data_IF_501392474310
#
_entry.id   IF_501392474310
#
_cell.length_a   1.000
_cell.length_b   1.000
_cell.length_c   1.000
_cell.angle_alpha   90.00
_cell.angle_beta   90.00
_cell.angle_gamma   90.00
#
_symmetry.space_group_name_H-M   'P 1'
#
loop_
_entity.id
_entity.type
_entity.pdbx_description
1 polymer ?
#
# COMPACT_ATOMS: atom_id res chain seq x y z
N UNK A 1 40.62 17.72 25.82
CA UNK A 1 39.79 16.76 25.04
C UNK A 1 38.75 17.89 24.22
N UNK A 2 38.90 18.10 22.85
CA UNK A 2 37.96 18.53 22.22
C UNK A 2 36.90 17.84 22.28
N UNK A 3 35.57 18.61 22.24
CA UNK A 3 34.34 17.85 22.18
C UNK A 3 34.15 18.38 20.40
N UNK A 4 34.11 16.72 19.98
CA UNK A 4 33.23 16.54 18.18
C UNK A 4 31.76 17.69 18.28
N UNK A 5 32.36 18.82 17.94
CA UNK A 5 31.01 19.54 17.51
C UNK A 5 30.23 18.90 16.64
N UNK A 6 29.16 18.63 16.86
CA UNK A 6 28.14 17.47 15.93
C UNK A 6 28.35 18.37 14.97
N UNK A 7 27.83 18.42 13.70
CA UNK A 7 28.13 19.03 12.37
C UNK A 7 26.62 18.99 11.65
N UNK A 8 25.68 18.17 12.58
CA UNK A 8 24.69 17.64 11.86
C UNK A 8 23.96 18.53 11.71
N UNK A 9 23.07 19.38 10.65
CA UNK A 9 22.01 20.48 10.76
C UNK A 9 20.95 20.50 11.41
N UNK A 10 21.01 21.40 11.97
CA UNK A 10 19.53 21.88 13.11
C UNK A 10 18.57 21.18 13.03
N UNK A 11 17.82 21.15 12.18
CA UNK A 11 16.61 21.06 11.50
C UNK A 11 16.37 18.85 11.44
N UNK A 12 17.74 18.63 11.39
CA UNK A 12 18.36 17.49 11.02
C UNK A 12 18.00 16.55 12.58
N UNK A 13 18.31 17.22 13.22
CA UNK A 13 18.72 16.56 14.62
C UNK A 13 16.77 16.94 15.15
N UNK A 14 16.05 17.65 14.90
CA UNK A 14 15.07 18.15 15.44
C UNK A 14 14.35 16.96 14.56
N UNK A 15 14.31 17.00 13.63
CA UNK A 15 13.07 15.37 13.02
C UNK A 15 13.41 14.81 12.83
N UNK A 16 14.68 14.22 13.38
CA UNK A 16 15.16 12.79 14.35
C UNK A 16 14.16 12.81 15.94
N UNK A 17 14.23 13.64 16.31
CA UNK A 17 13.45 14.29 17.83
C UNK A 17 12.10 13.79 17.55
N UNK A 18 11.74 14.90 16.74
CA UNK A 18 9.80 13.91 16.42
C UNK A 18 9.84 12.94 15.67
N UNK A 19 10.53 12.07 14.91
CA UNK A 19 10.55 10.54 14.34
C UNK A 19 10.47 9.76 15.48
N UNK A 20 11.77 9.82 16.21
CA UNK A 20 11.86 8.92 18.01
C UNK A 20 10.51 9.16 18.71
N UNK A 21 9.66 10.38 18.53
CA UNK A 21 8.82 10.64 19.52
C UNK A 21 7.54 9.76 18.53
N UNK A 22 7.37 10.01 17.44
CA UNK A 22 6.25 9.11 16.70
C UNK A 22 6.55 7.62 16.89
N UNK A 23 7.87 6.94 17.17
CA UNK A 23 8.10 5.94 16.85
C UNK A 23 8.01 5.71 19.00
N UNK A 24 7.95 5.84 19.28
CA UNK A 24 7.60 5.79 20.99
C UNK A 24 6.08 5.61 21.33
N UNK A 25 5.19 5.91 20.77
CA UNK A 25 3.87 6.37 20.38
C UNK A 25 3.50 7.94 21.22
N UNK A 26 4.71 8.75 21.61
CA UNK A 26 4.43 9.61 22.40
C UNK A 26 3.92 10.96 21.61
N UNK A 27 3.70 10.51 19.99
CA UNK A 27 2.92 11.68 19.60
C UNK A 27 2.23 10.23 18.22
N UNK A 28 0.88 9.63 19.21
CA UNK A 28 -0.35 7.99 18.55
C UNK A 28 -0.08 8.82 17.30
N UNK A 29 -0.46 7.56 15.98
CA UNK A 29 -0.81 7.59 14.96
C UNK A 29 -2.16 8.19 14.88
N UNK A 30 -2.54 9.00 13.49
CA UNK A 30 -3.15 9.99 13.28
C UNK A 30 -3.72 10.99 14.56
N UNK A 31 -2.98 11.25 15.74
CA UNK A 31 -2.99 12.23 16.40
C UNK A 31 -2.01 13.57 15.93
N UNK A 32 -2.51 14.24 16.28
CA UNK A 32 -1.87 16.12 15.83
C UNK A 32 -0.57 16.20 16.85
N UNK A 33 0.43 16.57 15.83
CA UNK A 33 1.89 17.37 16.56
C UNK A 33 1.38 18.54 16.99
N UNK A 34 2.34 18.48 18.00
CA UNK A 34 2.46 20.46 18.16
C UNK A 34 2.24 20.88 17.54
N UNK A 35 1.90 22.27 17.29
CA UNK A 35 1.85 23.23 15.99
C UNK A 35 3.55 23.68 15.77
N UNK A 36 3.84 24.27 14.92
CA UNK A 36 5.39 24.67 14.75
C UNK A 36 5.91 25.75 15.57
N UNK A 37 5.02 26.78 15.94
CA UNK A 37 4.84 27.57 17.10
C UNK A 37 5.18 26.89 18.39
N UNK A 38 5.02 25.81 19.22
CA UNK A 38 4.89 25.01 20.15
C UNK A 38 6.29 24.34 20.26
N UNK A 39 6.73 23.56 19.04
CA UNK A 39 7.69 23.17 18.69
C UNK A 39 9.27 23.54 18.70
N UNK A 40 9.45 24.83 18.35
CA UNK A 40 10.08 25.98 18.24
C UNK A 40 10.57 26.78 19.31
N UNK A 41 9.20 26.63 19.82
CA UNK A 41 9.25 26.97 21.54
C UNK A 41 9.95 25.96 22.39
N UNK A 42 9.95 24.57 22.25
CA UNK A 42 10.46 23.52 22.43
C UNK A 42 11.83 23.29 22.55
N UNK A 43 11.65 23.39 21.22
CA UNK A 43 13.62 22.88 20.91
C UNK A 43 14.07 24.21 20.71
N UNK A 44 13.84 25.14 20.88
CA UNK A 44 14.61 26.88 21.29
C UNK A 44 15.13 26.84 19.90
N UNK A 45 14.16 27.11 18.92
CA UNK A 45 14.59 26.95 17.31
C UNK A 45 13.52 28.12 17.10
N UNK A 46 13.64 28.63 15.37
CA UNK A 46 13.07 29.39 14.38
C UNK A 46 11.95 28.30 13.80
N UNK A 47 10.51 28.86 13.81
CA UNK A 47 9.84 28.10 13.46
C UNK A 47 10.11 27.56 11.85
N UNK A 48 10.92 28.28 11.36
CA UNK A 48 11.47 28.14 9.93
C UNK A 48 12.09 26.97 10.05
N UNK A 49 13.30 26.16 10.70
CA UNK A 49 13.84 25.30 10.83
C UNK A 49 12.66 23.98 11.57
N UNK A 50 12.01 24.31 12.19
CA UNK A 50 10.56 23.40 12.61
C UNK A 50 10.17 22.78 11.09
N UNK A 51 9.55 24.48 10.67
CA UNK A 51 9.02 23.88 8.90
C UNK A 51 9.81 22.39 8.13
N UNK A 52 11.15 23.16 8.23
CA UNK A 52 12.21 22.38 7.50
C UNK A 52 12.49 20.57 8.03
N UNK A 53 12.08 20.99 9.31
CA UNK A 53 11.86 19.43 9.83
C UNK A 53 10.90 18.79 9.72
N UNK A 54 9.66 19.64 9.63
CA UNK A 54 8.37 18.88 9.62
C UNK A 54 8.07 18.74 7.94
N UNK A 55 8.68 19.32 7.08
CA UNK A 55 8.66 19.25 5.87
C UNK A 55 8.96 17.83 5.11
N UNK A 56 10.65 17.34 5.63
CA UNK A 56 11.09 16.00 5.27
C UNK A 56 10.06 14.93 6.04
N UNK A 57 9.61 15.13 7.26
CA UNK A 57 8.98 14.21 7.70
C UNK A 57 7.83 13.79 7.03
N UNK A 58 6.99 15.03 6.36
CA UNK A 58 6.13 14.83 5.47
C UNK A 58 6.44 14.18 3.84
N UNK A 59 7.74 14.71 3.37
CA UNK A 59 8.12 14.31 2.04
C UNK A 59 8.39 12.45 2.82
N UNK A 60 8.83 11.96 3.89
CA UNK A 60 9.03 10.62 4.10
C UNK A 60 7.77 10.36 4.46
N UNK A 61 6.63 10.55 4.50
CA UNK A 61 4.98 9.82 4.87
C UNK A 61 4.60 9.89 6.27
N UNK A 62 5.84 10.21 7.20
CA UNK A 62 5.19 10.26 8.63
C UNK A 62 4.45 11.15 9.29
N UNK A 63 4.25 12.41 8.25
CA UNK A 63 2.87 13.54 8.89
C UNK A 63 2.64 13.69 7.48
N UNK A 64 1.45 14.25 7.76
CA UNK A 64 0.50 14.15 6.70
C UNK A 64 -0.09 15.79 7.63
N UNK A 65 0.03 16.83 6.46
CA UNK A 65 -0.36 18.39 6.82
C UNK A 65 -2.20 18.34 6.07
N UNK A 66 -2.85 19.28 6.93
CA UNK A 66 -4.26 19.10 6.76
C UNK A 66 -4.08 20.61 6.73
N UNK A 67 -4.61 21.29 5.70
CA UNK A 67 -4.92 22.80 5.80
C UNK A 67 -6.35 23.19 6.57
N UNK A 68 -6.10 24.23 7.34
CA UNK A 68 -6.32 25.01 8.59
C UNK A 68 -6.54 23.37 9.57
N UNK A 69 -6.04 22.87 10.08
CA UNK A 69 -6.19 21.94 11.39
C UNK A 69 -4.98 21.25 11.59
N UNK A 70 -4.05 21.85 10.92
CA UNK A 70 -2.25 21.21 11.40
C UNK A 70 -1.65 20.53 10.65
N UNK A 71 -1.07 19.29 11.55
CA UNK A 71 -0.30 18.14 10.90
C UNK A 71 -0.23 17.13 11.56
N UNK A 72 -0.35 16.00 11.39
CA UNK A 72 -1.24 15.12 12.47
C UNK A 72 0.10 13.73 11.56
N UNK A 73 -0.07 12.97 12.91
CA UNK A 73 1.31 11.89 12.40
C UNK A 73 0.49 10.79 11.68
N UNK A 74 0.93 10.36 10.28
CA UNK A 74 0.57 9.78 8.98
C UNK A 74 0.23 8.31 9.78
N UNK A 75 -0.81 7.32 9.75
CA UNK A 75 -0.37 5.80 9.91
C UNK A 75 0.66 5.44 9.02
N UNK A 76 1.28 4.76 9.42
CA UNK A 76 2.66 4.09 9.46
C UNK A 76 1.78 2.87 8.46
N UNK A 77 1.71 2.91 6.90
CA UNK A 77 1.01 1.83 6.49
C UNK A 77 2.62 0.84 5.64
N UNK A 78 2.31 -0.37 6.14
CA UNK A 78 3.29 -0.85 6.13
C UNK A 78 3.96 -0.83 4.21
N UNK A 79 5.24 -1.50 4.31
CA UNK A 79 5.29 -1.45 2.78
C UNK A 79 4.71 -2.69 1.97
N UNK A 80 3.73 -2.81 1.60
CA UNK A 80 2.71 -3.75 0.83
C UNK A 80 3.35 -4.52 0.52
N UNK A 81 4.63 -4.99 -0.13
CA UNK A 81 5.12 -5.86 -0.83
C UNK A 81 6.39 -6.53 -0.80
N UNK A 82 6.41 -7.42 0.59
CA UNK A 82 7.29 -8.36 0.55
C UNK A 82 6.57 -9.67 1.15
N UNK A 83 7.24 -10.43 0.33
CA UNK A 83 6.44 -12.09 0.58
C UNK A 83 5.24 -12.62 0.29
N UNK A 84 5.35 -14.16 -0.12
CA UNK A 84 4.43 -14.86 -0.61
C UNK A 84 2.77 -15.21 0.23
N UNK A 85 2.25 -14.07 1.39
CA UNK A 85 1.35 -13.92 2.20
C UNK A 85 0.06 -13.13 1.71
N UNK A 86 0.49 -12.08 1.18
CA UNK A 86 -0.60 -11.46 0.28
C UNK A 86 -1.09 -10.46 1.04
N UNK A 87 -1.62 -9.11 0.91
CA UNK A 87 -2.22 -8.12 1.48
C UNK A 87 -1.95 -7.87 3.00
N UNK A 88 -3.25 -8.80 3.25
CA UNK A 88 -3.47 -9.36 5.19
C UNK A 88 -2.70 -9.69 5.70
N UNK A 89 -1.73 -10.50 5.28
CA UNK A 89 -0.65 -11.07 6.64
C UNK A 89 0.82 -10.02 6.59
N UNK A 90 0.97 -9.22 5.32
CA UNK A 90 1.19 -8.11 5.28
C UNK A 90 0.87 -7.26 5.97
N UNK A 91 -0.10 -6.61 6.48
CA UNK A 91 -0.62 -5.78 7.41
C UNK A 91 -0.66 -6.23 8.58
N UNK A 92 -1.32 -6.97 9.07
CA UNK A 92 -0.64 -8.27 10.50
C UNK A 92 0.51 -8.25 10.94
N UNK A 93 1.67 -8.52 10.48
CA UNK A 93 2.91 -8.35 10.51
C UNK A 93 3.73 -7.16 10.55
N UNK A 94 2.65 -5.58 10.49
CA UNK A 94 2.87 -4.69 10.93
C UNK A 94 1.81 -3.94 11.65
N UNK A 95 1.45 -4.84 12.24
CA UNK A 95 0.39 -4.60 13.89
C UNK A 95 -0.41 -3.78 13.13
N UNK A 96 -1.83 -3.62 11.95
CA UNK A 96 -2.10 -3.37 10.96
C UNK A 96 -3.56 -4.41 11.43
N UNK A 97 -4.58 -3.56 11.22
CA UNK A 97 -5.90 -5.01 10.82
C UNK A 97 -6.35 -4.64 9.22
N UNK A 98 -6.36 -5.39 8.68
CA UNK A 98 -6.77 -5.56 7.58
C UNK A 98 -8.37 -5.92 6.97
N UNK A 99 -9.00 -5.34 6.37
CA UNK A 99 -10.33 -5.25 5.87
C UNK A 99 -10.51 -5.29 4.17
N UNK A 100 -11.49 -6.32 3.78
CA UNK A 100 -11.28 -6.22 2.24
C UNK A 100 -12.97 -6.53 2.05
N UNK A 101 -13.37 -5.17 0.75
CA UNK A 101 -14.56 -5.29 0.74
C UNK A 101 -14.39 -5.45 -0.56
N UNK A 102 -15.34 -6.65 -1.46
CA UNK A 102 -15.13 -7.17 -2.54
C UNK A 102 -16.36 -5.85 -3.39
N UNK A 103 -16.01 -5.13 -4.58
CA UNK A 103 -16.35 -4.13 -5.11
C UNK A 103 -17.25 -5.26 -6.41
N UNK A 104 -16.78 -6.05 -6.86
CA UNK A 104 -17.49 -6.74 -7.81
C UNK A 104 -16.62 -7.71 -8.46
N UNK A 105 -17.60 -8.93 -8.69
CA UNK A 105 -17.12 -9.93 -9.34
C UNK A 105 -18.00 -10.65 -10.65
N UNK A 106 -16.94 -11.02 -11.56
CA UNK A 106 -17.80 -10.91 -12.39
C UNK A 106 -16.65 -12.38 -13.41
N UNK A 107 -17.40 -13.17 -14.89
CA UNK A 107 -16.77 -13.67 -15.61
C UNK A 107 -16.33 -13.00 -17.08
N UNK A 108 -14.99 -12.98 -17.85
CA UNK A 108 -15.00 -12.64 -19.35
C UNK A 108 -13.72 -13.47 -19.60
N UNK A 109 -14.02 -13.10 -20.78
CA UNK A 109 -13.22 -14.06 -22.03
C UNK A 109 -11.84 -12.81 -21.44
N UNK A 110 -10.73 -14.55 -22.03
CA UNK A 110 -9.41 -13.84 -21.96
C UNK A 110 -8.73 -13.07 -22.90
N UNK A 111 -9.39 -13.02 -23.88
CA UNK A 111 -8.78 -12.36 -25.06
C UNK A 111 -6.98 -12.41 -25.13
N UNK A 112 -6.61 -11.78 -26.80
CA UNK A 112 -5.52 -12.53 -27.24
C UNK A 112 -4.09 -11.83 -25.85
N UNK A 113 -4.43 -11.31 -24.74
CA UNK A 113 -3.61 -10.57 -24.35
C UNK A 113 -2.88 -11.69 -22.88
N UNK A 114 -4.39 -11.76 -22.74
CA UNK A 114 -4.27 -12.62 -20.97
C UNK A 114 -4.07 -13.78 -21.63
N UNK A 115 -4.86 -14.69 -23.29
CA UNK A 115 -4.32 -15.82 -23.12
C UNK A 115 -3.25 -16.08 -23.43
N UNK A 116 -2.54 -15.36 -23.85
CA UNK A 116 -0.67 -15.48 -23.84
C UNK A 116 -0.30 -15.61 -22.52
N UNK A 117 -0.76 -14.29 -22.00
CA UNK A 117 0.29 -14.54 -20.42
C UNK A 117 -0.42 -15.71 -19.97
N UNK A 118 -1.63 -16.51 -19.75
CA UNK A 118 -1.68 -17.32 -18.83
C UNK A 118 -1.58 -18.72 -19.53
N UNK A 119 -0.91 -18.84 -21.12
CA UNK A 119 -0.73 -20.14 -21.63
C UNK A 119 -2.22 -20.85 -22.10
N UNK A 120 -3.59 -20.18 -22.25
CA UNK A 120 -4.43 -20.59 -22.29
C UNK A 120 -5.39 -19.83 -24.14
N UNK A 121 -6.71 -20.46 -24.01
CA UNK A 121 -7.62 -19.83 -25.16
C UNK A 121 -7.84 -18.41 -25.14
N UNK A 122 -8.44 -18.11 -26.41
CA UNK A 122 -8.90 -16.00 -26.30
C UNK A 122 -10.08 -16.59 -25.48
N UNK A 123 -10.85 -17.83 -25.68
CA UNK A 123 -12.29 -17.85 -25.42
C UNK A 123 -12.41 -18.48 -23.76
N UNK A 124 -11.08 -19.09 -23.91
CA UNK A 124 -11.40 -19.36 -21.77
C UNK A 124 -11.82 -18.37 -20.96
N UNK A 125 -12.71 -19.12 -19.96
CA UNK A 125 -12.90 -17.70 -19.22
C UNK A 125 -11.90 -17.51 -17.89
N UNK A 126 -11.89 -16.30 -17.60
CA UNK A 126 -11.16 -15.58 -16.45
C UNK A 126 -12.42 -14.69 -15.48
N UNK A 127 -11.72 -15.24 -14.19
CA UNK A 127 -12.74 -14.92 -12.90
C UNK A 127 -11.92 -13.86 -12.84
N UNK A 128 -12.74 -12.61 -12.53
CA UNK A 128 -12.72 -10.95 -12.06
C UNK A 128 -12.91 -10.94 -10.71
N UNK A 129 -12.32 -10.31 -9.87
CA UNK A 129 -12.38 -9.85 -8.61
C UNK A 129 -11.85 -8.84 -8.09
N UNK A 130 -13.22 -7.74 -8.20
CA UNK A 130 -12.64 -6.13 -7.46
C UNK A 130 -12.64 -5.93 -6.12
N UNK A 131 -11.23 -5.66 -5.67
CA UNK A 131 -11.69 -5.28 -4.28
C UNK A 131 -11.03 -4.08 -4.18
N UNK A 132 -11.55 -3.43 -2.74
CA UNK A 132 -10.63 -2.45 -2.16
C UNK A 132 -10.42 -3.38 -0.34
N UNK A 133 -9.24 -2.67 -0.65
CA UNK A 133 -8.43 -2.51 0.73
C UNK A 133 -8.54 -1.66 1.77
N UNK A 134 -8.42 -2.04 2.98
CA UNK A 134 -8.58 -1.54 3.94
C UNK A 134 -7.23 -1.55 4.66
N UNK A 135 -6.98 -0.67 5.76
CA UNK A 135 -5.97 -0.79 6.55
C UNK A 135 -6.51 -0.07 7.86
N UNK A 136 -6.91 -0.24 9.23
CA UNK A 136 -7.88 -0.07 10.26
C UNK A 136 -8.79 0.93 9.38
N UNK A 137 -9.71 0.04 8.66
CA UNK A 137 -11.03 1.11 8.40
C UNK A 137 -11.19 2.00 7.58
N UNK A 138 -9.56 2.57 6.95
CA UNK A 138 -9.50 3.53 5.96
C UNK A 138 -8.88 2.79 4.69
N UNK A 139 -9.17 3.27 3.42
CA UNK A 139 -9.13 3.22 2.41
C UNK A 139 -7.26 2.94 1.69
N UNK A 140 -7.05 1.86 1.40
CA UNK A 140 -5.59 1.83 0.52
C UNK A 140 -5.16 2.08 -0.14
N UNK A 141 -5.90 0.70 -1.27
CA UNK A 141 -5.84 0.43 -2.94
C UNK A 141 -7.40 -0.47 -3.07
N UNK A 142 -7.43 -0.28 -4.38
CA UNK A 142 -8.05 -0.92 -5.44
C UNK A 142 -7.16 -1.74 -6.01
N UNK A 143 -7.71 -3.56 -6.07
CA UNK A 143 -7.24 -4.13 -6.35
C UNK A 143 -8.10 -4.56 -7.31
N UNK A 144 -7.83 -5.14 -8.87
CA UNK A 144 -8.33 -6.31 -9.70
C UNK A 144 -7.34 -7.47 -9.88
N UNK A 145 -8.14 -8.47 -9.66
CA UNK A 145 -7.22 -9.76 -10.04
C UNK A 145 -8.23 -10.40 -10.81
N UNK A 146 -7.06 -10.78 -12.07
CA UNK A 146 -7.92 -12.02 -12.61
C UNK A 146 -7.40 -12.92 -13.10
N UNK A 147 -8.12 -14.29 -12.84
CA UNK A 147 -7.88 -15.52 -12.90
C UNK A 147 -8.59 -16.48 -13.56
N UNK A 148 -7.90 -17.25 -14.62
CA UNK A 148 -8.12 -19.08 -14.98
C UNK A 148 -9.32 -19.58 -14.34
N UNK A 149 -9.87 -19.41 -14.88
CA UNK A 149 -10.94 -20.56 -14.03
C UNK A 149 -10.63 -22.11 -14.89
N UNK A 150 -9.83 -22.20 -15.95
CA UNK A 150 -9.46 -23.68 -15.90
C UNK A 150 -8.86 -24.33 -15.23
N UNK A 151 -7.32 -22.75 -14.48
CA UNK A 151 -6.66 -23.45 -13.26
C UNK A 151 -7.76 -23.49 -11.82
N UNK A 152 -8.57 -23.09 -11.84
CA UNK A 152 -8.97 -22.52 -10.66
C UNK A 152 -11.05 -23.05 -10.79
N UNK A 153 -11.43 -24.12 -11.27
CA UNK A 153 -12.58 -24.44 -11.56
C UNK A 153 -13.62 -23.86 -10.30
N UNK A 154 -13.10 -23.82 -9.20
CA UNK A 154 -13.86 -24.10 -8.16
C UNK A 154 -14.01 -22.80 -7.39
N UNK A 155 -13.06 -21.58 -7.58
CA UNK A 155 -12.76 -20.32 -7.11
C UNK A 155 -13.45 -19.44 -6.72
N UNK A 156 -15.00 -19.76 -7.09
CA UNK A 156 -16.07 -19.11 -6.92
C UNK A 156 -16.86 -19.37 -5.48
N UNK A 157 -16.60 -20.53 -5.41
CA UNK A 157 -17.27 -21.07 -3.71
C UNK A 157 -16.38 -21.00 -2.99
N UNK A 158 -15.25 -19.95 -2.80
CA UNK A 158 -14.45 -19.37 -1.86
C UNK A 158 -14.70 -17.93 -1.96
N UNK A 159 -15.28 -18.03 -0.15
CA UNK A 159 -15.45 -16.37 0.15
C UNK A 159 -13.99 -15.77 0.55
N UNK A 160 -13.58 -15.09 -0.91
CA UNK A 160 -12.21 -14.17 -0.98
C UNK A 160 -12.17 -12.90 -0.11
N UNK A 161 -13.64 -12.75 0.63
CA UNK A 161 -13.33 -11.87 1.42
C UNK A 161 -12.72 -12.11 2.85
N UNK A 162 -12.93 -13.47 3.38
CA UNK A 162 -12.78 -14.33 4.66
C UNK A 162 -11.28 -14.49 4.29
N UNK A 163 -10.61 -15.05 3.11
CA UNK A 163 -9.38 -16.11 2.91
C UNK A 163 -8.94 -15.16 1.67
N UNK A 164 -7.38 -14.71 2.00
CA UNK A 164 -6.76 -14.11 0.97
C UNK A 164 -6.70 -14.88 -0.37
N UNK A 165 -6.22 -14.24 -1.57
CA UNK A 165 -6.12 -15.15 -2.90
C UNK A 165 -5.12 -15.96 -2.63
N UNK A 166 -4.35 -15.36 -1.85
CA UNK A 166 -2.79 -16.99 -2.03
C UNK A 166 -3.48 -18.13 -1.45
N UNK A 167 -4.18 -17.62 0.01
CA UNK A 167 -4.38 -19.04 0.95
C UNK A 167 -5.58 -19.37 -0.02
N UNK A 168 -6.30 -19.12 -1.06
CA UNK A 168 -7.46 -20.06 -1.98
C UNK A 168 -6.68 -20.41 -2.65
N UNK A 169 -5.64 -19.89 -3.50
CA UNK A 169 -4.60 -20.83 -4.53
C UNK A 169 -3.96 -21.78 -3.91
N UNK A 170 -3.71 -21.63 -3.02
CA UNK A 170 -2.79 -22.65 -2.22
C UNK A 170 -4.46 -24.12 -1.60
N UNK A 171 -4.94 -23.76 -0.86
CA UNK A 171 -6.22 -24.55 -0.93
C UNK A 171 -6.87 -25.28 -2.22
N UNK A 172 -6.50 -24.37 -3.22
CA UNK A 172 -6.99 -25.30 -4.67
C UNK A 172 -5.59 -26.10 -5.32
N UNK A 173 -4.44 -25.72 -4.50
CA UNK A 173 -3.41 -27.07 -4.95
C UNK A 173 -2.59 -26.20 -6.06
N UNK A 174 -2.64 -25.09 -5.72
CA UNK A 174 -1.61 -24.26 -6.42
C UNK A 174 -1.11 -22.77 -5.44
N UNK A 175 -0.11 -23.02 -5.09
CA UNK A 175 0.98 -22.08 -4.53
C UNK A 175 1.33 -21.40 -5.17
N UNK A 176 1.65 -19.91 -5.25
CA UNK A 176 2.56 -18.91 -5.75
C UNK A 176 3.80 -18.97 -5.10
N UNK A 177 5.01 -19.03 -5.95
CA UNK A 177 6.05 -19.31 -5.40
C UNK A 177 6.78 -18.14 -6.39
N UNK A 178 6.67 -17.70 -7.66
CA UNK A 178 7.40 -16.04 -7.82
C UNK A 178 6.44 -15.06 -8.63
N UNK A 179 6.66 -13.90 -8.33
CA UNK A 179 5.73 -13.03 -8.95
C UNK A 179 6.85 -12.13 -10.01
N UNK A 180 6.49 -11.24 -10.81
CA UNK A 180 6.59 -10.29 -12.20
C UNK A 180 5.32 -9.43 -11.26
N UNK A 181 6.69 -8.14 -11.20
CA UNK A 181 6.30 -6.86 -11.12
C UNK A 181 6.31 -5.63 -11.76
N UNK A 182 5.84 -4.93 -11.99
CA UNK A 182 5.84 -3.57 -12.59
C UNK A 182 4.83 -2.72 -12.38
N UNK A 183 6.24 -1.97 -11.52
CA UNK A 183 5.34 -0.32 -11.34
C UNK A 183 5.43 1.05 -11.98
N UNK A 184 4.17 1.18 -12.22
CA UNK A 184 3.95 2.84 -12.60
C UNK A 184 3.06 3.92 -11.70
N UNK A 185 3.10 4.57 -12.33
CA UNK A 185 2.33 6.05 -11.76
C UNK A 185 0.79 6.52 -12.65
N UNK A 186 -0.38 5.90 -12.10
CA UNK A 186 -1.42 6.29 -13.19
C UNK A 186 -2.35 7.93 -12.29
N UNK A 187 -3.44 8.48 -12.61
CA UNK A 187 -4.22 9.55 -12.53
C UNK A 187 -5.41 8.59 -12.37
N UNK A 188 -6.30 8.92 -11.27
CA UNK A 188 -7.33 8.42 -11.03
C UNK A 188 -8.37 9.19 -11.73
N UNK A 189 -8.92 8.05 -12.49
CA UNK A 189 -10.39 8.42 -12.80
C UNK A 189 -11.36 8.75 -11.25
N UNK A 190 -12.95 9.38 -11.49
CA UNK A 190 -13.72 9.94 -10.87
C UNK A 190 -14.17 8.93 -9.58
N UNK A 191 -14.45 7.48 -10.18
CA UNK A 191 -14.86 6.37 -9.42
C UNK A 191 -13.98 6.21 -8.43
N UNK A 192 -12.50 5.66 -8.66
CA UNK A 192 -11.95 5.06 -8.32
C UNK A 192 -11.33 6.20 -7.11
N UNK A 193 -10.90 7.65 -7.12
CA UNK A 193 -10.61 8.26 -6.79
C UNK A 193 -11.22 8.50 -5.65
N UNK A 194 -12.91 8.47 -5.53
CA UNK A 194 -13.95 8.58 -4.86
C UNK A 194 -13.71 7.58 -3.63
N UNK A 195 -13.72 5.88 -4.15
CA UNK A 195 -13.29 5.04 -3.34
C UNK A 195 -12.15 5.23 -2.43
N UNK A 196 -11.25 5.45 -2.89
CA UNK A 196 -9.83 5.48 -1.81
C UNK A 196 -10.15 6.96 -1.15
N UNK A 197 -11.12 8.03 -0.96
CA UNK A 197 -11.20 9.16 -0.64
C UNK A 197 -10.04 10.12 -1.10
N UNK A 198 -9.81 10.38 -2.75
CA UNK A 198 -8.85 10.88 -2.91
C UNK A 198 -10.06 12.23 -3.91
N UNK A 199 -9.21 12.71 -4.84
CA UNK A 199 -9.88 13.73 -6.03
C UNK A 199 -9.32 12.73 -7.32
N UNK A 200 -10.64 13.06 -8.27
CA UNK A 200 -10.26 12.59 -9.81
C UNK A 200 -8.55 13.35 -10.16
N UNK A 201 -7.96 12.66 -10.49
CA UNK A 201 -6.87 13.15 -11.33
C UNK A 201 -5.78 13.16 -10.29
N UNK A 202 -6.07 12.67 -9.41
CA UNK A 202 -4.84 12.47 -7.84
C UNK A 202 -4.00 11.41 -8.78
N UNK A 203 -2.56 11.27 -8.56
CA UNK A 203 -1.91 10.46 -8.41
C UNK A 203 -2.21 9.01 -7.99
N UNK A 204 -2.20 7.64 -8.08
CA UNK A 204 -1.85 6.63 -7.77
C UNK A 204 -0.84 5.87 -8.15
N UNK A 205 -0.41 5.04 -7.39
CA UNK A 205 0.75 4.15 -7.53
C UNK A 205 0.39 2.73 -8.38
N UNK A 206 0.72 2.91 -9.54
CA UNK A 206 0.18 1.37 -9.79
C UNK A 206 0.57 0.37 -10.01
N UNK A 207 0.79 -0.99 -9.12
CA UNK A 207 1.09 -2.15 -9.55
C UNK A 207 0.59 -2.75 -10.27
N UNK A 208 1.39 -3.35 -11.55
CA UNK A 208 0.78 -4.62 -11.91
C UNK A 208 1.61 -5.97 -12.19
N UNK A 209 1.19 -7.02 -11.62
CA UNK A 209 1.65 -8.12 -10.89
C UNK A 209 1.41 -9.92 -11.85
N UNK A 210 2.23 -10.44 -11.85
CA UNK A 210 1.94 -12.01 -12.56
C UNK A 210 2.56 -12.75 -11.44
N UNK A 211 1.90 -13.42 -10.82
CA UNK A 211 2.48 -15.04 -10.04
C UNK A 211 2.05 -15.93 -10.85
N UNK A 212 3.30 -16.26 -10.12
CA UNK A 212 3.34 -17.95 -10.63
C UNK A 212 3.33 -18.90 -9.39
N UNK A 213 2.82 -20.38 -10.36
CA UNK A 213 3.73 -21.38 -9.65
C UNK A 213 4.47 -21.95 -9.63
N UNK A 214 4.69 -23.60 -8.66
CA UNK A 214 6.03 -23.92 -9.10
C UNK A 214 6.29 -24.68 -10.08
N UNK A 215 5.35 -24.90 -11.15
CA UNK A 215 5.56 -25.58 -12.70
C UNK A 215 6.18 -24.23 -13.98
N UNK A 216 5.74 -23.05 -13.22
CA UNK A 216 6.25 -21.98 -14.14
C UNK A 216 4.71 -21.14 -14.52
N UNK A 217 3.65 -21.93 -14.10
CA UNK A 217 2.20 -21.83 -14.78
C UNK A 217 2.11 -20.22 -13.95
N UNK A 218 1.98 -19.00 -14.92
CA UNK A 218 0.84 -18.03 -14.73
C UNK A 218 -0.29 -18.41 -14.05
N UNK A 219 -0.74 -18.00 -12.96
CA UNK A 219 -2.38 -18.45 -11.81
C UNK A 219 -3.06 -17.19 -11.83
N UNK A 220 -2.04 -15.83 -11.62
CA UNK A 220 -3.00 -15.01 -11.49
C UNK A 220 -2.04 -13.81 -12.45
N UNK A 221 -3.21 -12.84 -12.71
CA UNK A 221 -2.69 -11.01 -12.82
C UNK A 221 -3.36 -10.04 -12.53
N UNK A 222 -2.56 -9.49 -11.46
CA UNK A 222 -3.06 -8.07 -10.27
C UNK A 222 -2.96 -6.88 -11.59
N UNK A 223 -4.03 -5.91 -11.46
CA UNK A 223 -3.45 -4.80 -11.19
C UNK A 223 -4.05 -4.13 -10.14
N UNK A 224 -3.40 -3.08 -9.17
CA UNK A 224 -3.93 -2.49 -8.61
C UNK A 224 -3.13 -0.93 -8.32
N UNK A 225 -4.54 0.22 -7.87
CA UNK A 225 -4.24 1.37 -7.55
C UNK A 225 -3.79 1.99 -6.27
N UNK A 226 -2.75 2.60 -5.90
CA UNK A 226 -2.69 2.01 -4.32
C UNK A 226 -2.29 3.85 -4.13
N UNK A 227 -2.56 3.92 -2.91
CA UNK A 227 -2.52 5.81 -2.47
C UNK A 227 -0.89 5.69 -2.42
N UNK A 228 -0.70 6.96 -2.10
CA UNK A 228 0.81 7.51 -2.80
C UNK A 228 1.18 7.84 -1.43
N UNK A 229 0.45 8.25 -0.19
CA UNK A 229 0.27 8.26 0.91
C UNK A 229 0.21 7.64 2.15
N UNK A 230 -0.55 6.15 1.70
CA UNK A 230 -0.56 4.66 2.25
C UNK A 230 0.36 3.94 3.11
N UNK A 231 1.90 4.08 1.93
CA UNK A 231 2.70 3.25 2.10
C UNK A 231 3.62 3.75 0.85
N UNK A 232 4.77 3.50 1.55
CA UNK A 232 6.03 3.42 0.04
C UNK A 232 6.41 1.54 0.03
N UNK A 233 7.14 1.72 -1.27
CA UNK A 233 7.31 0.13 -1.71
C UNK A 233 9.00 0.33 -1.81
N UNK A 234 9.44 -0.91 -0.56
CA UNK A 234 10.49 -1.05 -0.46
C UNK A 234 11.48 -2.44 -1.15
N UNK A 235 12.54 -2.14 -2.08
CA UNK A 235 13.18 -3.41 -1.99
C UNK A 235 14.16 -3.44 -1.54
N UNK A 236 15.00 -4.42 -1.16
CA UNK A 236 16.14 -5.08 -0.70
C UNK A 236 16.93 -5.59 -1.84
N UNK A 237 18.12 -5.57 -2.09
CA UNK A 237 18.80 -6.32 -3.14
C UNK A 237 20.07 -7.25 -2.07
#
# INVERSE_FOLDING_TARGET
>A
MAETVDATPVYMRIRRRIEERIERGTYPTSSMIPSEKDLAEEFGTTRLTIRSAVDELVRRGQIRRVRGKGAFVAQKVPAFFERTGGFRESVRASGGEPSVRILARSKRYAGPYYADLFGIAEDDLLYSIRRLNCINGSPVSIETALIPCLLFPTIEDIDVSVFSLYETYEMLGRKPVMAQEKLDIEALGARDAGLLGLEQGDLALTLECVSFDASGQAIEYVKSFNRGDAGGYTYTY
#
